data_IF_751747821551
#
_entry.id   IF_751747821551
#
_cell.length_a   1.000
_cell.length_b   1.000
_cell.length_c   1.000
_cell.angle_alpha   90.00
_cell.angle_beta   90.00
_cell.angle_gamma   90.00
#
_symmetry.space_group_name_H-M   'P 1'
#
loop_
_entity.id
_entity.type
_entity.pdbx_description
1 polymer ?
#
# COMPACT_ATOMS: atom_id res chain seq x y z
N UNK A 1 8.33 23.27 -18.34
CA UNK A 1 7.77 23.58 -17.91
C UNK A 1 7.03 22.47 -17.05
N UNK A 2 7.73 21.27 -16.56
CA UNK A 2 7.11 20.38 -15.65
C UNK A 2 7.37 20.01 -14.31
N UNK A 3 8.74 20.24 -13.84
CA UNK A 3 9.48 20.35 -12.86
C UNK A 3 8.80 20.73 -11.01
N UNK A 4 8.41 22.00 -11.71
CA UNK A 4 7.73 22.75 -10.78
C UNK A 4 6.36 22.18 -10.23
N UNK A 5 4.96 22.29 -11.78
CA UNK A 5 4.39 21.72 -11.28
C UNK A 5 4.09 20.16 -10.74
N UNK A 6 5.48 19.34 -10.95
CA UNK A 6 5.38 17.84 -10.37
C UNK A 6 5.70 18.27 -8.60
N UNK A 7 6.72 19.31 -8.16
CA UNK A 7 6.87 19.52 -7.01
C UNK A 7 5.63 20.18 -6.41
N UNK A 8 4.86 21.11 -6.82
CA UNK A 8 3.76 21.56 -6.15
C UNK A 8 2.16 20.73 -5.42
N UNK A 9 2.83 19.42 -7.02
CA UNK A 9 1.32 18.49 -6.84
C UNK A 9 1.70 17.05 -5.26
N UNK A 10 3.26 17.12 -5.61
CA UNK A 10 3.95 16.21 -4.62
C UNK A 10 3.57 16.75 -2.98
N UNK A 11 3.65 18.00 -2.99
CA UNK A 11 3.77 18.65 -1.97
C UNK A 11 1.97 18.51 -1.40
N UNK A 12 1.28 19.07 -2.54
CA UNK A 12 -0.25 18.92 -2.36
C UNK A 12 -0.42 17.64 -1.70
N UNK A 13 -0.15 16.64 -2.34
CA UNK A 13 -0.92 15.57 -2.22
C UNK A 13 -0.58 14.64 -0.67
N UNK A 14 1.18 14.95 -0.34
CA UNK A 14 1.56 14.99 0.82
C UNK A 14 0.53 15.47 1.93
N UNK A 15 0.62 17.15 1.66
CA UNK A 15 -0.41 17.68 2.77
C UNK A 15 -1.54 16.97 2.66
N UNK A 16 -2.36 16.01 1.42
CA UNK A 16 -3.57 15.57 1.52
C UNK A 16 -3.68 14.46 2.53
N UNK A 17 -2.43 13.26 2.51
CA UNK A 17 -2.14 12.58 2.90
C UNK A 17 -2.08 12.57 4.53
N UNK A 18 -1.07 13.65 4.45
CA UNK A 18 -1.26 14.09 6.05
C UNK A 18 -1.72 14.87 6.75
N UNK A 19 -2.80 15.58 5.84
CA UNK A 19 -4.06 15.83 6.53
C UNK A 19 -5.22 14.76 7.00
N UNK A 20 -5.21 13.85 6.12
CA UNK A 20 -5.87 12.48 6.51
C UNK A 20 -5.19 11.75 7.19
N UNK A 21 -4.35 11.61 7.95
CA UNK A 21 -3.99 11.03 8.96
C UNK A 21 -3.54 11.56 10.16
N UNK A 22 -3.94 12.93 10.29
CA UNK A 22 -3.86 13.70 11.10
C UNK A 22 -5.41 13.73 12.17
N UNK A 23 -6.04 13.02 10.57
CA UNK A 23 -8.10 13.04 11.43
C UNK A 23 -8.45 11.67 11.50
N UNK A 24 -7.53 11.06 11.14
CA UNK A 24 -7.94 9.44 11.53
C UNK A 24 -8.31 9.46 13.09
N UNK A 25 -9.37 8.49 13.28
CA UNK A 25 -9.80 8.44 14.65
C UNK A 25 -9.14 6.76 14.87
N UNK A 26 -9.65 6.98 15.93
CA UNK A 26 -9.39 5.20 16.55
C UNK A 26 -10.12 4.28 15.77
N UNK A 27 -10.13 2.96 15.30
CA UNK A 27 -10.82 2.41 14.43
C UNK A 27 -10.58 2.58 13.08
N UNK A 28 -10.09 3.34 12.93
CA UNK A 28 -9.73 3.72 11.14
C UNK A 28 -8.74 3.50 10.41
N UNK A 29 -8.59 3.19 9.11
CA UNK A 29 -6.83 3.04 8.86
C UNK A 29 -6.86 3.49 7.39
N UNK A 30 -6.09 4.21 6.66
CA UNK A 30 -5.73 4.54 5.45
C UNK A 30 -4.46 3.56 4.63
N UNK A 31 -5.37 2.61 3.61
CA UNK A 31 -4.21 1.82 2.84
C UNK A 31 -3.98 2.38 1.53
N UNK A 32 -2.70 2.65 1.16
CA UNK A 32 -2.37 3.17 0.04
C UNK A 32 -1.63 2.04 -1.02
N UNK A 33 -2.34 1.48 -2.03
CA UNK A 33 -2.01 0.66 -3.00
C UNK A 33 -1.71 1.58 -4.10
N UNK A 34 -0.19 0.39 -4.76
CA UNK A 34 0.45 1.20 -6.14
C UNK A 34 0.67 0.02 -6.54
N UNK A 35 0.52 0.19 -8.22
CA UNK A 35 1.26 -0.87 -8.77
C UNK A 35 2.75 -1.00 -8.65
N UNK A 36 2.96 -2.58 -7.51
CA UNK A 36 4.32 -2.74 -7.47
C UNK A 36 4.33 -4.44 -6.78
N UNK A 37 3.80 -5.24 -7.67
CA UNK A 37 4.47 -6.52 -7.50
C UNK A 37 5.62 -6.62 -7.72
N UNK A 38 6.38 -6.63 -6.46
CA UNK A 38 7.36 -7.51 -6.05
C UNK A 38 7.76 -7.93 -4.43
N UNK A 39 8.01 -9.10 -4.34
CA UNK A 39 7.27 -10.10 -3.90
C UNK A 39 7.99 -10.38 -2.19
N UNK A 40 7.47 -10.32 -1.44
CA UNK A 40 6.93 -10.45 0.10
C UNK A 40 6.54 -10.09 1.05
N UNK A 41 5.56 -10.72 2.19
CA UNK A 41 5.36 -9.83 3.42
C UNK A 41 6.27 -9.40 4.35
N UNK A 42 6.72 -8.26 3.68
CA UNK A 42 7.59 -7.87 4.82
C UNK A 42 7.09 -6.44 5.42
N UNK A 43 6.13 -6.63 6.92
CA UNK A 43 5.77 -5.86 7.92
C UNK A 43 7.10 -4.76 8.52
N UNK A 44 7.19 -3.71 7.43
CA UNK A 44 8.31 -3.02 8.26
C UNK A 44 7.13 -1.68 9.35
N UNK A 45 7.63 -1.68 10.55
CA UNK A 45 7.49 -0.45 11.38
C UNK A 45 8.37 0.48 11.35
N UNK A 46 8.00 1.68 11.30
CA UNK A 46 9.09 2.78 11.74
C UNK A 46 8.30 3.76 12.33
N UNK A 47 8.36 3.81 13.18
CA UNK A 47 8.38 4.99 14.13
C UNK A 47 8.71 6.51 13.56
N UNK A 48 7.77 6.98 12.83
CA UNK A 48 8.00 8.67 12.84
C UNK A 48 7.21 9.70 13.32
N UNK A 49 7.72 10.61 13.25
CA UNK A 49 7.02 11.61 14.28
C UNK A 49 5.42 12.17 13.57
N UNK A 50 4.31 11.41 12.99
CA UNK A 50 3.37 11.50 12.06
C UNK A 50 2.55 9.83 12.24
N UNK A 51 2.43 9.30 12.87
CA UNK A 51 1.63 7.97 13.58
C UNK A 51 2.43 6.53 12.47
N UNK A 52 1.55 5.32 13.23
CA UNK A 52 2.19 4.08 13.00
C UNK A 52 1.72 3.82 11.61
N UNK A 53 2.65 3.94 10.77
CA UNK A 53 2.39 3.69 9.36
C UNK A 53 3.47 2.00 9.53
N UNK A 54 2.20 1.01 8.68
CA UNK A 54 3.27 -0.25 8.80
C UNK A 54 2.84 -0.46 6.88
N UNK A 55 3.51 -0.57 6.03
CA UNK A 55 4.15 -1.61 4.56
C UNK A 55 3.54 -2.98 4.30
N UNK A 56 2.45 -3.21 4.16
CA UNK A 56 2.54 -5.07 3.69
C UNK A 56 3.21 -4.98 2.45
N UNK A 57 3.84 -6.26 2.01
CA UNK A 57 4.32 -6.54 0.63
C UNK A 57 3.79 -7.95 0.26
N UNK A 58 3.03 -8.08 -0.80
CA UNK A 58 3.12 -9.73 -1.17
C UNK A 58 4.15 -10.47 -1.98
N UNK A 59 4.84 -11.92 -1.47
CA UNK A 59 5.50 -12.37 -3.01
C UNK A 59 4.53 -13.22 -3.08
N UNK A 60 4.60 -13.24 -4.78
CA UNK A 60 4.06 -14.69 -5.20
C UNK A 60 5.47 -14.99 -5.76
N UNK A 61 5.46 -16.21 -6.31
CA UNK A 61 6.48 -16.92 -7.58
C UNK A 61 6.10 -16.52 -8.87
N UNK A 62 4.74 -16.44 -9.18
CA UNK A 62 4.06 -16.34 -10.31
C UNK A 62 2.75 -16.21 -10.01
N UNK A 63 2.39 -14.59 -10.88
CA UNK A 63 1.51 -14.17 -10.53
C UNK A 63 0.41 -13.14 -12.04
N UNK A 64 -0.26 -12.43 -12.42
CA UNK A 64 -1.01 -12.12 -13.75
C UNK A 64 -1.42 -10.54 -13.15
N UNK A 65 -1.08 -9.69 -13.43
CA UNK A 65 -1.26 -8.89 -13.30
C UNK A 65 -2.46 -8.38 -13.78
N UNK A 66 -3.65 -9.06 -12.99
CA UNK A 66 -5.11 -8.48 -13.02
C UNK A 66 -5.46 -8.09 -11.63
N UNK A 67 -7.27 -8.17 -12.24
CA UNK A 67 -7.93 -7.72 -11.32
C UNK A 67 -8.21 -8.86 -9.80
N UNK A 68 -7.76 -9.77 -10.34
CA UNK A 68 -8.31 -11.37 -9.11
C UNK A 68 -6.96 -11.05 -8.57
N UNK A 69 -5.82 -11.03 -8.44
CA UNK A 69 -4.49 -11.11 -7.77
C UNK A 69 -4.46 -9.52 -6.86
N UNK A 70 -5.52 -8.05 -7.60
CA UNK A 70 -5.80 -6.71 -6.77
C UNK A 70 -6.41 -7.71 -5.80
N UNK A 71 -7.78 -8.12 -5.99
CA UNK A 71 -8.69 -8.44 -5.21
C UNK A 71 -8.42 -9.62 -4.20
N UNK A 72 -7.40 -10.60 -4.43
CA UNK A 72 -6.33 -11.21 -3.23
C UNK A 72 -6.00 -10.99 -2.29
N UNK A 73 -4.96 -9.71 -2.98
CA UNK A 73 -3.76 -9.17 -2.29
C UNK A 73 -4.15 -7.81 -0.78
N UNK A 74 -5.90 -7.29 -1.51
CA UNK A 74 -6.58 -6.36 -0.57
C UNK A 74 -7.45 -7.05 0.32
N UNK A 75 -7.85 -8.16 0.37
CA UNK A 75 -8.63 -9.31 0.45
C UNK A 75 -7.80 -9.46 2.21
N UNK A 76 -6.89 -10.45 1.57
CA UNK A 76 -5.69 -10.73 2.50
C UNK A 76 -5.38 -9.39 3.48
N UNK A 77 -4.84 -8.57 3.15
CA UNK A 77 -4.25 -7.56 3.76
C UNK A 77 -5.46 -7.09 4.66
N UNK A 78 -6.66 -6.43 4.31
CA UNK A 78 -8.03 -6.08 5.04
C UNK A 78 -8.13 -7.51 6.08
N UNK A 79 -8.25 -8.65 6.23
CA UNK A 79 -8.08 -9.53 6.97
C UNK A 79 -6.87 -9.72 7.93
N UNK A 80 -5.80 -9.37 7.63
CA UNK A 80 -5.09 -9.48 8.39
C UNK A 80 -4.73 -8.12 9.19
N UNK A 81 -5.24 -7.09 8.66
CA UNK A 81 -5.05 -5.70 9.49
C UNK A 81 -6.41 -6.11 10.84
N UNK A 82 -7.52 -6.57 9.95
CA UNK A 82 -8.58 -6.82 11.20
C UNK A 82 -8.10 -7.47 12.41
N UNK A 83 -7.43 -9.23 12.44
CA UNK A 83 -6.87 -9.76 12.95
C UNK A 83 -5.85 -9.08 13.64
N UNK A 84 -5.28 -8.25 13.43
CA UNK A 84 -3.92 -7.17 14.38
C UNK A 84 -4.75 -6.39 15.01
N UNK A 85 -6.00 -5.54 14.34
CA UNK A 85 -6.73 -4.11 15.41
C UNK A 85 -8.20 -4.78 15.23
N UNK A 86 -8.64 -5.45 16.12
CA UNK A 86 -9.86 -5.99 16.48
C UNK A 86 -10.87 -4.28 16.55
N UNK A 87 -10.92 -3.26 16.44
CA UNK A 87 -11.35 -2.27 16.88
C UNK A 87 -11.52 -1.67 15.14
N UNK A 88 -10.65 -2.21 14.30
CA UNK A 88 -10.67 -1.59 12.83
C UNK A 88 -12.23 -1.67 12.58
N UNK A 89 -13.03 -0.56 12.06
CA UNK A 89 -14.04 -0.61 11.67
C UNK A 89 -14.09 0.10 10.38
N UNK A 90 -13.03 1.01 9.74
CA UNK A 90 -13.24 1.28 8.43
C UNK A 90 -12.26 1.61 8.11
N UNK A 91 -12.31 1.91 6.72
CA UNK A 91 -10.99 1.95 6.08
C UNK A 91 -11.37 2.57 4.86
N UNK A 92 -10.21 3.30 4.41
CA UNK A 92 -10.32 4.71 3.50
C UNK A 92 -8.88 4.23 2.02
N UNK A 93 -9.10 3.91 1.20
CA UNK A 93 -8.25 3.05 0.52
C UNK A 93 -8.14 4.38 -0.61
N UNK A 94 -7.31 3.78 -1.20
CA UNK A 94 -6.54 5.00 -2.20
C UNK A 94 -5.40 3.87 -3.15
N UNK A 95 -5.53 3.97 -4.23
CA UNK A 95 -5.06 2.78 -5.30
C UNK A 95 -4.73 4.15 -6.52
N UNK A 96 -3.84 3.49 -7.26
CA UNK A 96 -3.55 4.02 -9.06
C UNK A 96 -4.52 3.76 -9.86
N UNK A 97 -5.09 4.62 -10.86
CA UNK A 97 -6.67 4.30 -11.50
C UNK A 97 -6.05 3.33 -12.94
N UNK A 98 -5.63 2.45 -12.76
CA UNK A 98 -5.52 1.39 -13.90
C UNK A 98 -6.52 0.75 -13.52
N UNK A 99 -7.16 0.06 -14.88
CA UNK A 99 -8.18 -0.92 -14.83
C UNK A 99 -8.29 -2.14 -13.93
N UNK A 100 -7.05 -2.51 -13.74
CA UNK A 100 -7.27 -3.84 -12.58
C UNK A 100 -7.79 -3.73 -11.30
N UNK A 101 -7.97 -2.34 -11.13
CA UNK A 101 -8.53 -1.38 -9.85
C UNK A 101 -9.87 -1.05 -9.73
N UNK A 102 -10.49 -1.72 -10.72
CA UNK A 102 -11.98 -1.30 -11.23
C UNK A 102 -12.76 -2.50 -11.45
N UNK A 103 -12.80 -3.26 -10.91
CA UNK A 103 -13.63 -4.53 -10.49
C UNK A 103 -14.67 -4.57 -9.67
N UNK A 104 -15.46 -4.76 -10.27
CA UNK A 104 -16.98 -5.15 -9.15
C UNK A 104 -16.89 -6.10 -7.86
N UNK A 105 -15.83 -6.95 -7.85
CA UNK A 105 -15.39 -8.05 -7.23
C UNK A 105 -15.03 -7.64 -6.09
N UNK A 106 -13.47 -6.65 -6.59
CA UNK A 106 -13.11 -5.99 -5.30
C UNK A 106 -14.44 -5.46 -4.63
N UNK A 107 -15.03 -4.77 -4.40
CA UNK A 107 -16.23 -4.24 -3.43
C UNK A 107 -17.14 -5.32 -2.87
N UNK A 108 -17.25 -6.83 -3.40
CA UNK A 108 -17.92 -7.66 -2.38
C UNK A 108 -16.68 -8.57 -1.52
N UNK A 109 -15.24 -8.46 -2.01
CA UNK A 109 -14.30 -8.78 -1.16
C UNK A 109 -14.07 -8.44 0.24
N UNK A 110 -15.19 -6.76 0.15
CA UNK A 110 -14.65 -6.09 1.35
C UNK A 110 -15.71 -6.01 2.69
N UNK A 111 -16.44 -6.73 3.00
CA UNK A 111 -17.42 -7.04 3.71
C UNK A 111 -17.30 -7.19 5.27
N UNK A 112 -16.28 -7.42 5.15
CA UNK A 112 -14.92 -7.51 7.46
C UNK A 112 -14.87 -5.66 7.68
N UNK A 113 -14.74 -5.03 6.97
CA UNK A 113 -14.26 -3.77 7.24
C UNK A 113 -15.18 -2.69 6.13
N UNK A 114 -15.61 -1.50 6.70
CA UNK A 114 -16.69 -0.69 6.20
C UNK A 114 -15.60 0.61 5.89
N UNK A 115 -15.79 0.03 3.91
CA UNK A 115 -14.95 1.20 3.01
C UNK A 115 -15.98 2.06 2.90
N UNK A 116 -15.24 3.34 3.19
CA UNK A 116 -15.81 4.96 3.62
C UNK A 116 -15.86 5.47 2.24
N UNK A 117 -14.36 5.27 1.85
CA UNK A 117 -13.95 6.04 0.35
C UNK A 117 -12.77 4.66 0.01
N UNK A 118 -13.05 5.41 -1.33
CA UNK A 118 -11.67 4.50 -2.49
C UNK A 118 -11.62 5.52 -3.56
N UNK A 119 -10.44 6.16 -3.41
CA UNK A 119 -9.69 7.12 -4.28
C UNK A 119 -8.72 6.96 -5.26
N UNK A 120 -8.91 7.04 -6.41
CA UNK A 120 -7.81 6.86 -7.55
C UNK A 120 -7.07 8.05 -7.96
N UNK A 121 -5.64 7.54 -7.55
CA UNK A 121 -4.49 8.57 -7.91
C UNK A 121 -4.13 8.78 -9.34
N UNK A 122 -3.80 10.15 -9.98
CA UNK A 122 -3.60 10.38 -11.37
C UNK A 122 -2.79 9.22 -11.89
N UNK A 123 -2.08 9.48 -12.91
CA UNK A 123 -1.16 8.81 -13.85
C UNK A 123 -0.42 9.74 -13.45
N UNK A 124 0.94 9.39 -12.84
CA UNK A 124 2.42 9.56 -12.48
C UNK A 124 2.42 10.65 -10.75
N UNK A 125 0.97 10.51 -10.32
CA UNK A 125 0.90 11.18 -8.96
C UNK A 125 0.41 10.15 -7.77
N UNK A 126 1.19 10.28 -6.78
CA UNK A 126 0.51 9.64 -5.38
C UNK A 126 1.74 8.06 -5.38
N UNK A 127 1.95 7.89 -6.63
CA UNK A 127 3.28 6.58 -6.58
C UNK A 127 4.48 7.21 -5.53
N UNK A 128 5.10 8.04 -5.62
CA UNK A 128 6.59 8.66 -4.74
C UNK A 128 6.99 7.61 -3.89
N UNK A 129 6.03 8.13 -2.82
CA UNK A 129 5.44 7.41 -1.30
C UNK A 129 5.75 5.42 -1.67
N UNK A 130 5.04 5.29 -1.84
CA UNK A 130 5.13 3.39 -2.50
C UNK A 130 6.66 3.08 -3.42
N UNK A 131 6.59 3.99 -4.47
CA UNK A 131 7.84 3.50 -4.75
C UNK A 131 9.28 3.89 -4.28
N UNK A 132 9.49 4.77 -3.73
CA UNK A 132 10.51 5.33 -2.59
C UNK A 132 10.57 3.76 -1.53
N UNK A 133 9.21 3.58 -0.94
CA UNK A 133 9.77 2.21 -0.12
C UNK A 133 10.06 0.90 -0.49
N UNK A 134 9.33 0.84 -1.63
CA UNK A 134 10.01 -0.60 -3.04
C UNK A 134 10.86 -0.42 -3.33
N UNK A 135 11.57 0.74 -3.33
CA UNK A 135 13.14 0.77 -3.97
C UNK A 135 13.76 0.79 -2.85
N UNK A 136 13.91 1.16 -1.74
CA UNK A 136 14.59 0.78 -0.39
C UNK A 136 14.29 -0.41 0.35
N UNK A 137 13.24 -1.12 -0.32
CA UNK A 137 13.27 -2.60 0.57
C UNK A 137 14.11 -3.61 -1.11
N UNK A 138 13.43 -2.85 -2.29
CA UNK A 138 14.76 -3.89 -2.93
C UNK A 138 15.78 -3.80 -3.25
N UNK A 139 16.42 -2.83 -2.49
CA UNK A 139 18.01 -2.39 -2.12
C UNK A 139 18.06 -3.44 -1.06
N UNK A 140 17.71 -3.31 -0.14
CA UNK A 140 17.89 -4.78 0.90
C UNK A 140 17.85 -5.90 0.27
N UNK A 141 16.62 -6.54 -0.42
CA UNK A 141 16.40 -7.81 -0.83
C UNK A 141 17.86 -8.08 -1.57
N UNK A 142 18.37 -7.01 -2.80
CA UNK A 142 19.43 -7.37 -3.65
C UNK A 142 20.50 -7.49 -2.61
N UNK A 143 21.10 -6.69 -1.92
CA UNK A 143 22.32 -6.65 -0.50
C UNK A 143 22.42 -7.98 0.26
N UNK A 144 20.96 -8.61 0.49
CA UNK A 144 20.64 -10.02 1.24
C UNK A 144 21.19 -11.54 0.10
N UNK A 145 20.54 -11.13 -0.97
CA UNK A 145 20.63 -12.14 -2.03
C UNK A 145 22.33 -11.93 -2.22
N UNK A 146 22.91 -10.79 -2.35
CA UNK A 146 24.51 -10.69 -2.95
C UNK A 146 25.30 -11.21 -2.18
N UNK A 147 24.63 -11.48 -0.46
CA UNK A 147 25.38 -12.18 0.37
C UNK A 147 24.77 -14.05 0.39
N UNK A 148 24.72 -14.36 -0.60
CA UNK A 148 24.17 -15.61 -0.59
C UNK A 148 23.20 -16.32 -0.04
N UNK A 149 22.15 -15.41 0.66
CA UNK A 149 20.59 -16.14 1.13
C UNK A 149 19.39 -15.81 0.43
N UNK A 150 18.88 -16.70 0.12
CA UNK A 150 17.34 -16.72 0.03
C UNK A 150 16.80 -15.61 0.01
N UNK A 151 15.84 -15.26 -0.86
CA UNK A 151 14.77 -14.22 -0.59
C UNK A 151 13.93 -14.35 0.19
N UNK A 152 13.04 -15.84 0.64
CA UNK A 152 12.46 -16.05 1.76
C UNK A 152 13.15 -15.87 3.34
N UNK A 153 14.36 -15.52 2.94
CA UNK A 153 14.94 -16.12 4.75
C UNK A 153 15.04 -14.37 5.15
N UNK A 154 15.21 -13.58 3.95
CA UNK A 154 15.49 -12.37 3.99
C UNK A 154 14.23 -11.53 5.43
N UNK A 155 13.37 -12.25 5.64
CA UNK A 155 11.71 -12.05 5.75
C UNK A 155 11.53 -12.54 7.39
N UNK A 156 12.18 -12.92 8.14
CA UNK A 156 12.20 -12.96 9.51
C UNK A 156 12.76 -12.13 10.40
#
# INVERSE_FOLDING_TARGET
>A
MTWRQHIVRCFNQDRGRTTLLDKLKPGEVLIIMDRAMQFLPLSFRKSSHSGLHRTYVHVFDFVRQDWFAVVSILEHTLITLKSQLLELTTAFIRSDNAGCYHCGSLWSSLQCILIQRYDFSESQDGKSYCDAKIAHLRSKIRHHVAAGNEVKTAMR
#
